data_IF_936275639868
#
_entry.id   IF_936275639868
#
_cell.length_a   1.000
_cell.length_b   1.000
_cell.length_c   1.000
_cell.angle_alpha   90.00
_cell.angle_beta   90.00
_cell.angle_gamma   90.00
#
_symmetry.space_group_name_H-M   'P 1'
#
loop_
_entity.id
_entity.type
_entity.pdbx_description
1 polymer ?
#
# COMPACT_ATOMS: atom_id res chain seq x y z
N UNK A 1 25.84 -16.71 17.28
CA UNK A 1 25.69 -16.06 16.33
C UNK A 1 24.89 -14.71 16.43
N UNK A 2 25.44 -13.78 16.79
CA UNK A 2 25.47 -12.65 17.88
C UNK A 2 24.21 -11.70 17.03
N UNK A 3 23.21 -11.75 18.02
CA UNK A 3 21.86 -10.61 17.43
C UNK A 3 22.37 -9.21 17.11
N UNK A 4 22.32 -8.71 15.99
CA UNK A 4 22.49 -7.52 16.04
C UNK A 4 21.48 -6.24 16.30
N UNK A 5 22.03 -5.42 17.44
CA UNK A 5 21.08 -4.48 18.34
C UNK A 5 20.33 -3.85 17.27
N UNK A 6 18.58 -4.12 17.16
CA UNK A 6 17.72 -3.73 16.50
C UNK A 6 16.97 -2.06 17.26
N UNK A 7 18.00 -0.81 16.91
CA UNK A 7 18.05 0.34 16.89
C UNK A 7 16.27 0.53 17.06
N UNK A 8 15.82 1.25 18.36
CA UNK A 8 14.82 1.63 18.99
C UNK A 8 14.29 2.79 17.71
N UNK A 9 13.26 2.54 16.74
CA UNK A 9 12.96 3.56 15.39
C UNK A 9 12.80 4.47 16.62
N UNK A 10 13.08 5.54 16.24
CA UNK A 10 12.82 6.51 17.28
C UNK A 10 12.23 7.98 16.99
N UNK A 11 12.05 8.21 15.25
CA UNK A 11 11.64 9.26 14.43
C UNK A 11 10.57 8.89 13.38
N UNK A 12 10.42 7.57 13.09
CA UNK A 12 9.26 7.25 12.03
C UNK A 12 8.21 7.19 12.93
N UNK A 13 8.32 6.78 14.34
CA UNK A 13 7.05 6.59 15.05
C UNK A 13 5.76 6.89 15.38
N UNK A 14 5.33 8.06 14.54
CA UNK A 14 4.44 9.27 14.66
C UNK A 14 3.45 9.42 13.93
N UNK A 15 3.51 8.74 12.76
CA UNK A 15 2.27 8.63 11.65
C UNK A 15 1.32 7.69 12.14
N UNK A 16 0.47 7.74 13.09
CA UNK A 16 -0.72 7.20 13.44
C UNK A 16 -1.90 7.54 13.54
N UNK A 17 -3.09 6.87 13.63
CA UNK A 17 -4.67 7.09 13.45
C UNK A 17 -4.92 7.93 14.61
N UNK A 18 -5.20 9.47 14.36
CA UNK A 18 -5.69 10.88 14.75
C UNK A 18 -4.00 11.13 15.34
N UNK A 19 -2.91 11.11 14.67
CA UNK A 19 -1.83 12.26 15.23
C UNK A 19 -1.69 13.19 14.56
N UNK A 20 -1.12 14.36 15.23
CA UNK A 20 -0.99 15.54 14.41
C UNK A 20 -0.13 15.55 13.50
N UNK A 21 0.99 14.54 13.48
CA UNK A 21 1.86 14.34 12.06
C UNK A 21 1.25 13.61 10.87
N UNK A 22 0.22 12.70 11.42
CA UNK A 22 -0.81 12.46 10.30
C UNK A 22 -1.83 13.41 9.78
N UNK A 23 -2.17 14.50 10.62
CA UNK A 23 -3.12 15.87 9.83
C UNK A 23 -2.32 16.53 9.30
N UNK A 24 -1.05 16.81 9.50
CA UNK A 24 0.22 17.58 8.61
C UNK A 24 0.37 16.81 7.49
N UNK A 25 0.66 15.66 7.78
CA UNK A 25 0.54 15.26 6.34
C UNK A 25 -0.23 15.29 5.35
N UNK A 26 -1.67 14.98 5.46
CA UNK A 26 -2.54 14.92 4.93
C UNK A 26 -3.13 16.63 4.19
N UNK A 27 -2.67 17.62 5.19
CA UNK A 27 -2.67 19.04 4.37
C UNK A 27 -1.77 19.15 3.56
N UNK A 28 -0.94 18.41 3.72
CA UNK A 28 0.64 18.96 2.92
C UNK A 28 0.42 18.04 1.36
N UNK A 29 -0.27 16.90 1.90
CA UNK A 29 -1.09 16.30 0.39
C UNK A 29 -2.18 16.88 -0.13
N UNK A 30 -3.35 17.86 0.74
CA UNK A 30 -4.23 18.46 -0.12
C UNK A 30 -3.36 19.67 -0.61
N UNK A 31 -2.39 20.43 -0.67
CA UNK A 31 -1.79 21.22 -1.08
C UNK A 31 -1.84 20.98 -2.67
N UNK A 32 -2.24 21.73 -3.50
CA UNK A 32 -2.76 21.43 -4.85
C UNK A 32 -3.20 20.00 -5.25
N UNK A 33 -4.50 19.56 -4.89
CA UNK A 33 -4.35 18.25 -5.36
C UNK A 33 -5.89 18.54 -6.05
N UNK A 34 -6.41 19.77 -6.03
CA UNK A 34 -7.30 20.15 -7.35
C UNK A 34 -6.74 20.38 -8.38
N UNK A 35 -5.57 21.67 -8.52
CA UNK A 35 -4.71 21.34 -9.87
C UNK A 35 -4.31 20.12 -10.48
N UNK A 36 -3.70 19.34 -9.67
CA UNK A 36 -3.31 18.53 -10.12
C UNK A 36 -4.45 17.01 -10.77
N UNK A 37 -5.87 17.18 -9.67
CA UNK A 37 -6.84 16.15 -10.91
C UNK A 37 -7.14 16.94 -12.20
N UNK A 38 -7.01 18.37 -12.18
CA UNK A 38 -7.71 19.36 -13.21
C UNK A 38 -7.02 19.15 -14.30
N UNK A 39 -5.27 18.97 -14.05
CA UNK A 39 -4.31 19.04 -15.15
C UNK A 39 -3.88 17.83 -15.45
N UNK A 40 -4.59 16.57 -14.92
CA UNK A 40 -3.82 15.23 -15.07
C UNK A 40 -2.65 15.32 -14.56
N UNK A 41 -1.88 15.68 -13.69
CA UNK A 41 -0.94 15.37 -13.25
C UNK A 41 -0.77 14.32 -12.44
N UNK A 42 0.16 13.07 -12.72
CA UNK A 42 0.06 11.95 -11.85
C UNK A 42 0.72 12.66 -10.12
N UNK A 43 0.40 11.68 -9.16
CA UNK A 43 0.54 12.33 -7.66
C UNK A 43 1.38 11.89 -6.90
N UNK A 44 2.30 11.26 -7.96
CA UNK A 44 4.14 10.71 -7.24
C UNK A 44 4.34 11.46 -6.24
N UNK A 45 4.68 12.72 -6.20
CA UNK A 45 4.49 13.46 -4.69
C UNK A 45 4.24 12.96 -3.71
N UNK A 46 3.07 13.32 -3.85
CA UNK A 46 1.71 12.61 -2.52
C UNK A 46 1.92 11.74 -1.80
N UNK A 47 1.80 10.05 -3.39
CA UNK A 47 2.56 9.28 -3.25
C UNK A 47 3.52 8.70 -1.94
N UNK A 48 4.79 9.59 -2.15
CA UNK A 48 6.19 9.57 -1.78
C UNK A 48 5.63 10.04 -0.83
N UNK A 49 5.41 10.99 0.02
CA UNK A 49 5.03 11.48 1.09
C UNK A 49 4.47 10.26 2.04
N UNK A 50 3.05 9.53 1.56
CA UNK A 50 3.26 8.38 2.43
C UNK A 50 3.65 7.13 2.51
N UNK A 51 4.72 7.16 1.69
CA UNK A 51 5.87 6.03 1.63
C UNK A 51 6.86 6.66 2.59
N UNK A 52 7.30 7.62 2.49
CA UNK A 52 8.06 7.89 3.78
C UNK A 52 7.93 8.35 5.39
N UNK A 53 6.55 8.42 5.08
CA UNK A 53 5.45 8.88 6.44
C UNK A 53 5.10 7.00 6.88
N UNK A 54 5.66 6.21 5.69
CA UNK A 54 4.97 4.42 6.18
C UNK A 54 3.19 4.48 6.59
N UNK A 55 2.91 5.40 5.46
CA UNK A 55 1.31 5.33 6.07
C UNK A 55 0.64 3.77 5.50
N UNK A 56 1.13 3.38 4.23
CA UNK A 56 0.81 2.02 3.84
C UNK A 56 0.53 1.03 4.88
N UNK A 57 2.27 1.12 6.03
CA UNK A 57 1.98 0.39 7.54
C UNK A 57 0.96 0.34 8.38
N UNK A 58 -0.15 1.22 8.49
CA UNK A 58 -0.80 1.12 9.60
C UNK A 58 -1.17 0.23 10.38
N UNK A 59 -2.05 -0.82 9.04
CA UNK A 59 -2.65 -2.40 9.45
C UNK A 59 -1.74 -3.38 10.36
N UNK A 60 -0.30 -3.05 10.08
CA UNK A 60 0.88 -3.96 10.46
C UNK A 60 0.69 -4.33 12.12
N UNK A 61 1.54 -5.52 12.19
CA UNK A 61 1.44 -5.19 13.60
C UNK A 61 2.64 -4.05 14.32
N UNK A 62 2.77 -3.79 15.55
CA UNK A 62 3.67 -2.70 15.59
C UNK A 62 5.00 -3.34 16.23
N UNK A 63 5.08 -4.98 16.54
CA UNK A 63 6.23 -5.97 16.48
C UNK A 63 6.95 -6.13 15.11
N UNK A 64 6.47 -5.73 14.17
CA UNK A 64 7.06 -5.89 12.93
C UNK A 64 6.97 -4.62 12.12
N UNK A 65 7.45 -3.48 12.56
CA UNK A 65 7.13 -2.18 11.93
C UNK A 65 6.13 -1.30 11.51
N UNK A 66 4.91 -2.03 12.14
CA UNK A 66 3.83 -1.09 11.67
C UNK A 66 2.98 0.02 12.68
N UNK A 67 1.76 -0.06 12.63
CA UNK A 67 1.07 1.07 13.92
C UNK A 67 0.12 0.37 14.59
N UNK A 68 0.17 -1.02 14.00
CA UNK A 68 -1.44 -2.04 14.97
C UNK A 68 -2.75 -0.82 14.91
N UNK A 69 -3.01 -0.55 13.94
CA UNK A 69 -4.36 0.61 13.77
C UNK A 69 -5.07 -0.68 13.63
N UNK A 70 -6.56 -0.66 13.83
CA UNK A 70 -7.86 -1.42 13.91
C UNK A 70 -8.39 -0.77 12.67
N UNK A 71 -9.08 -1.80 12.12
CA UNK A 71 -9.95 -1.49 10.77
C UNK A 71 -10.74 -0.19 10.37
N UNK A 72 -11.32 -0.25 11.98
CA UNK A 72 -11.64 1.19 12.09
C UNK A 72 -11.36 2.06 11.83
N UNK A 73 -9.67 2.79 12.64
CA UNK A 73 -9.05 3.59 12.73
C UNK A 73 -8.10 3.82 11.03
N UNK A 74 -8.25 2.53 10.44
CA UNK A 74 -7.94 2.53 9.05
C UNK A 74 -8.59 3.11 8.19
N UNK A 75 -9.78 2.71 8.16
CA UNK A 75 -11.07 3.48 7.33
C UNK A 75 -11.35 4.95 7.56
N UNK A 76 -11.13 4.99 8.95
CA UNK A 76 -11.29 6.88 9.20
C UNK A 76 -10.31 7.14 8.69
N UNK A 77 -8.76 6.87 8.55
CA UNK A 77 -7.47 7.41 8.13
C UNK A 77 -7.61 7.72 6.27
N UNK A 78 -8.25 6.31 5.71
CA UNK A 78 -8.43 6.46 4.44
C UNK A 78 -9.95 7.70 4.42
N UNK A 79 -10.64 7.75 4.87
CA UNK A 79 -11.83 9.12 4.75
C UNK A 79 -11.38 10.33 4.86
N UNK A 80 -10.45 10.47 5.75
CA UNK A 80 -9.33 11.75 5.84
C UNK A 80 -8.33 11.78 4.70
N UNK A 81 -7.83 10.84 4.08
CA UNK A 81 -6.98 11.13 3.00
C UNK A 81 -8.06 11.28 1.62
N UNK A 82 -9.09 10.77 1.77
CA UNK A 82 -9.89 11.18 0.84
C UNK A 82 -10.62 12.48 0.62
N UNK A 83 -10.33 13.27 1.73
CA UNK A 83 -11.02 14.93 1.74
C UNK A 83 -9.72 15.36 1.51
N UNK A 84 -8.50 14.74 1.58
CA UNK A 84 -7.58 15.48 1.03
C UNK A 84 -7.24 15.43 -0.59
N UNK A 85 -7.23 14.20 -0.61
CA UNK A 85 -6.84 14.18 -2.25
C UNK A 85 -7.50 12.26 -2.60
N UNK A 86 -8.53 12.22 -2.94
CA UNK A 86 -9.67 10.88 -3.03
C UNK A 86 -8.37 10.28 -4.53
N UNK A 87 -8.20 10.97 -5.35
CA UNK A 87 -7.01 10.09 -6.00
C UNK A 87 -6.16 9.18 -5.64
N UNK A 88 -5.28 10.12 -4.55
CA UNK A 88 -4.41 9.30 -3.83
C UNK A 88 -4.79 8.04 -3.09
N UNK A 89 -6.54 8.46 -2.34
CA UNK A 89 -6.59 7.42 -1.53
C UNK A 89 -7.00 6.31 -1.89
N UNK A 90 -7.66 6.39 -3.76
CA UNK A 90 -8.13 5.35 -4.30
C UNK A 90 -6.70 4.57 -4.66
N UNK A 91 -5.76 5.15 -5.00
CA UNK A 91 -4.35 4.32 -5.28
C UNK A 91 -3.95 3.43 -3.84
N UNK A 92 -4.39 3.48 -3.01
CA UNK A 92 -3.70 2.74 -1.95
C UNK A 92 -4.93 1.93 -1.59
N UNK A 93 -6.71 1.45 -2.44
CA UNK A 93 -7.16 1.01 -1.92
C UNK A 93 -6.95 -0.70 -1.46
N UNK A 94 -6.02 -0.61 -2.70
CA UNK A 94 -5.60 -2.66 -3.64
C UNK A 94 -4.65 -2.67 -2.11
N UNK A 95 -3.91 -1.85 -1.90
CA UNK A 95 -2.63 -1.77 -0.92
C UNK A 95 -3.23 -2.47 0.48
N UNK A 96 -3.81 -1.92 0.99
CA UNK A 96 -4.41 -1.86 2.23
C UNK A 96 -5.27 -3.29 2.10
N UNK A 97 -6.31 -3.99 1.00
CA UNK A 97 -6.50 -5.23 1.00
C UNK A 97 -5.69 -6.37 0.73
N UNK A 98 -3.97 -5.71 0.23
CA UNK A 98 -2.97 -6.90 0.54
C UNK A 98 -2.31 -6.78 1.85
N UNK A 99 -1.86 -5.68 2.38
CA UNK A 99 -1.92 -5.68 3.89
C UNK A 99 -2.73 -6.78 4.90
N UNK A 100 -4.09 -6.73 4.80
CA UNK A 100 -4.52 -7.29 5.43
C UNK A 100 -4.60 -9.15 5.60
N UNK A 101 -3.79 -9.06 4.73
CA UNK A 101 -3.84 -10.91 4.69
C UNK A 101 -2.41 -11.05 5.59
N UNK A 102 -1.95 -10.09 5.85
CA UNK A 102 -0.63 -10.26 6.61
C UNK A 102 -0.83 -10.18 8.19
N UNK A 103 -2.57 -9.94 8.27
CA UNK A 103 -2.62 -9.34 9.59
C UNK A 103 -3.82 -10.26 10.23
N UNK A 104 -4.83 -10.97 9.16
CA UNK A 104 -5.52 -11.92 9.39
C UNK A 104 -5.05 -13.25 10.04
N UNK A 105 -5.21 -14.40 10.47
CA UNK A 105 -4.99 -15.26 11.75
C UNK A 105 -4.77 -16.28 10.93
N UNK A 106 -5.38 -16.21 8.89
CA UNK A 106 -4.97 -17.59 8.07
C UNK A 106 -3.42 -17.77 8.56
N UNK A 107 -2.95 -16.29 8.48
CA UNK A 107 -1.43 -16.36 8.41
C UNK A 107 -0.36 -15.49 9.83
N UNK A 108 0.08 -16.37 11.05
CA UNK A 108 0.55 -15.99 11.78
C UNK A 108 1.73 -14.60 11.44
N UNK A 109 1.90 -13.85 11.28
CA UNK A 109 2.42 -12.67 10.96
C UNK A 109 3.68 -12.85 10.84
N UNK A 110 4.50 -13.56 9.93
CA UNK A 110 5.75 -13.91 9.82
C UNK A 110 6.46 -12.43 9.67
N UNK A 111 7.41 -12.16 11.21
CA UNK A 111 8.13 -11.13 11.35
C UNK A 111 9.34 -11.43 9.76
N UNK A 112 9.50 -12.25 9.29
CA UNK A 112 10.35 -12.59 7.99
C UNK A 112 10.27 -12.46 6.86
N UNK A 113 8.42 -12.34 6.74
CA UNK A 113 7.89 -12.18 5.23
C UNK A 113 8.29 -11.39 4.68
N UNK A 114 9.41 -11.09 3.50
CA UNK A 114 9.78 -9.95 2.46
C UNK A 114 9.00 -8.93 2.57
N UNK A 115 7.52 -9.35 2.30
CA UNK A 115 6.19 -8.26 2.03
C UNK A 115 6.30 -7.76 3.62
N UNK A 116 6.03 -8.00 4.38
CA UNK A 116 5.98 -7.50 5.29
C UNK A 116 7.12 -6.38 5.46
N UNK A 117 8.48 -6.92 5.61
CA UNK A 117 9.51 -6.03 5.76
C UNK A 117 9.22 -4.73 4.48
N UNK A 118 8.79 -5.07 3.31
CA UNK A 118 8.77 -4.34 2.46
C UNK A 118 7.78 -3.08 3.01
N UNK A 119 6.69 -3.41 2.94
CA UNK A 119 5.85 -2.80 3.40
C UNK A 119 6.15 -1.61 5.05
N UNK A 120 6.74 -2.62 5.89
CA UNK A 120 7.19 -1.89 7.15
C UNK A 120 8.17 -1.07 6.78
N UNK A 121 9.27 -1.00 5.57
CA UNK A 121 9.78 0.05 4.66
C UNK A 121 9.34 1.42 3.82
N UNK A 122 8.06 1.10 4.11
CA UNK A 122 7.18 2.24 2.93
C UNK A 122 7.09 1.82 1.93
N UNK A 123 7.08 0.66 1.33
CA UNK A 123 6.69 0.00 -0.04
C UNK A 123 4.66 0.06 -0.01
N UNK A 124 4.77 0.50 -1.07
CA UNK A 124 2.97 0.47 -1.60
C UNK A 124 2.80 -0.44 -2.88
N UNK A 125 2.29 -1.67 -2.56
CA UNK A 125 2.03 -2.34 -3.83
C UNK A 125 0.64 -2.09 -4.29
N UNK A 126 0.52 -2.11 -5.76
CA UNK A 126 -1.03 -1.88 -6.45
C UNK A 126 -1.28 -3.67 -6.85
N UNK A 127 -2.35 -3.28 -8.00
CA UNK A 127 -3.28 -4.35 -8.29
C UNK A 127 -3.06 -4.05 -9.95
N UNK A 128 -2.78 -4.98 -10.47
CA UNK A 128 -2.58 -4.51 -11.80
C UNK A 128 -3.44 -6.57 -12.46
N UNK A 129 -4.79 -6.68 -11.93
CA UNK A 129 -5.58 -7.66 -12.60
C UNK A 129 -6.76 -7.73 -13.46
N UNK A 130 -6.83 -6.67 -13.63
CA UNK A 130 -8.21 -6.40 -14.91
C UNK A 130 -8.07 -6.66 -15.95
N UNK A 131 -7.99 -7.64 -16.98
CA UNK A 131 -8.55 -8.29 -18.20
C UNK A 131 -9.56 -7.55 -18.90
N UNK A 132 -9.63 -7.17 -20.18
CA UNK A 132 -11.19 -7.30 -21.03
C UNK A 132 -11.53 -8.47 -21.45
N UNK A 133 -11.17 -9.80 -21.37
CA UNK A 133 -11.24 -11.03 -22.20
C UNK A 133 -12.49 -11.43 -21.41
N UNK A 134 -12.69 -10.89 -19.85
CA UNK A 134 -13.46 -11.51 -18.93
C UNK A 134 -14.23 -10.36 -18.50
N UNK A 135 -15.62 -10.79 -18.22
CA UNK A 135 -16.88 -9.45 -17.46
C UNK A 135 -16.39 -9.45 -16.30
N UNK A 136 -15.89 -10.94 -15.68
CA UNK A 136 -15.88 -11.10 -14.27
C UNK A 136 -14.71 -10.55 -13.43
N UNK A 137 -15.06 -9.50 -13.03
CA UNK A 137 -13.94 -9.08 -12.02
C UNK A 137 -13.92 -9.05 -10.47
N UNK A 138 -12.85 -9.88 -10.34
CA UNK A 138 -12.26 -10.81 -9.01
C UNK A 138 -12.60 -11.96 -8.75
N UNK A 139 -13.52 -13.30 -9.48
CA UNK A 139 -13.62 -14.73 -10.13
C UNK A 139 -13.27 -14.81 -11.38
N UNK A 140 -12.91 -14.48 -11.82
CA UNK A 140 -12.63 -14.80 -13.35
C UNK A 140 -11.29 -15.43 -13.62
N UNK A 141 -11.52 -16.78 -14.52
CA UNK A 141 -10.23 -17.02 -15.40
C UNK A 141 -9.35 -15.87 -15.66
N UNK A 142 -7.80 -15.94 -15.51
CA UNK A 142 -7.00 -14.87 -15.92
C UNK A 142 -6.39 -15.66 -17.28
N UNK A 143 -6.64 -14.36 -18.50
CA UNK A 143 -6.13 -15.06 -19.89
C UNK A 143 -4.28 -15.10 -19.67
N UNK A 144 -4.15 -13.87 -18.95
CA UNK A 144 -2.48 -13.85 -18.70
C UNK A 144 -1.90 -15.27 -18.68
N UNK A 145 -1.08 -15.60 -19.59
CA UNK A 145 -0.48 -17.07 -19.33
C UNK A 145 1.03 -16.50 -18.31
N UNK A 146 1.12 -17.80 -17.71
CA UNK A 146 2.63 -18.40 -17.06
C UNK A 146 3.36 -19.17 -17.90
N UNK A 147 4.39 -18.65 -18.29
CA UNK A 147 5.01 -19.64 -18.89
C UNK A 147 6.68 -19.87 -18.21
N UNK A 148 7.17 -21.19 -18.21
CA UNK A 148 8.16 -21.43 -18.02
C UNK A 148 9.65 -20.62 -18.13
N UNK A 149 10.45 -20.06 -17.89
CA UNK A 149 11.46 -19.03 -18.39
C UNK A 149 12.18 -19.96 -18.95
N UNK A 150 12.33 -21.53 -18.63
CA UNK A 150 13.81 -21.79 -18.49
C UNK A 150 15.13 -22.12 -17.54
N UNK A 151 14.73 -20.51 -16.77
CA UNK A 151 15.83 -20.34 -15.68
C UNK A 151 15.49 -20.74 -14.35
N UNK A 152 14.50 -21.52 -14.07
CA UNK A 152 13.73 -21.87 -12.55
C UNK A 152 13.08 -20.52 -12.43
N UNK A 153 12.42 -19.72 -13.50
CA UNK A 153 11.10 -18.51 -12.97
C UNK A 153 10.17 -18.61 -13.83
N UNK A 154 9.32 -17.64 -14.36
CA UNK A 154 7.81 -17.72 -15.10
C UNK A 154 8.26 -16.55 -15.50
N UNK A 155 7.54 -16.03 -16.98
CA UNK A 155 8.00 -15.21 -17.62
C UNK A 155 6.06 -14.66 -17.94
N UNK A 156 5.66 -14.03 -17.62
CA UNK A 156 4.30 -13.13 -17.99
C UNK A 156 3.98 -11.71 -18.85
N UNK A 157 3.50 -12.23 -19.98
CA UNK A 157 3.23 -11.46 -21.24
C UNK A 157 1.53 -11.67 -21.39
N UNK A 158 0.92 -9.83 -21.22
CA UNK A 158 -0.49 -9.61 -21.53
C UNK A 158 -0.76 -8.30 -20.70
N UNK A 159 -1.86 -7.98 -21.32
CA UNK A 159 -2.56 -6.39 -21.04
C UNK A 159 -3.39 -6.38 -19.54
N UNK A 160 -2.97 -5.40 -19.07
CA UNK A 160 -3.88 -5.05 -17.96
C UNK A 160 -4.21 -3.59 -18.34
N UNK A 161 -5.70 -3.84 -17.81
CA UNK A 161 -6.50 -2.52 -18.19
C UNK A 161 -6.79 -1.36 -16.98
N UNK A 162 -7.29 -2.05 -16.09
CA UNK A 162 -6.88 -1.61 -14.48
C UNK A 162 -6.35 -2.27 -13.86
N UNK A 163 -5.65 -0.71 -13.57
CA UNK A 163 -3.97 -1.61 -12.66
C UNK A 163 -3.47 0.01 -11.38
N UNK A 164 -4.47 0.08 -10.88
CA UNK A 164 -4.47 1.44 -10.23
C UNK A 164 -3.37 1.03 -8.98
N UNK A 165 -2.52 2.00 -8.80
CA UNK A 165 -1.81 2.16 -7.92
C UNK A 165 -0.37 1.68 -8.45
N UNK A 166 -0.17 1.15 -9.89
CA UNK A 166 0.95 0.43 -10.25
C UNK A 166 1.75 0.79 -11.26
N UNK A 167 1.37 1.54 -11.62
CA UNK A 167 1.99 2.97 -12.54
C UNK A 167 2.83 4.19 -12.11
#
# INVERSE_FOLDING_TARGET
>A
MSALPVSPASDAADVRPGSPKLAALFAAIAEGASQRDAERVRPFEAVGLLRRARFGALRLLVAVGGAGASLRQLIAAVIALGAADPNVAHILRNHFAFVDRFVLPLTATQPGHPWVRAVAAGAIFGLASGELSTSAVGNGALDTPLTPNGQGGWRVEGVKYYSTGSL
#
